data_IF_565064341785
#
_entry.id   IF_565064341785
#
_cell.length_a   1.000
_cell.length_b   1.000
_cell.length_c   1.000
_cell.angle_alpha   90.00
_cell.angle_beta   90.00
_cell.angle_gamma   90.00
#
_symmetry.space_group_name_H-M   'P 1'
#
loop_
_entity.id
_entity.type
_entity.pdbx_description
1 polymer ?
#
# COMPACT_ATOMS: atom_id res chain seq x y z
N UNK A 1 -2.66 -22.80 -12.04
CA UNK A 1 -2.16 -24.51 -11.71
C UNK A 1 -2.84 -25.21 -12.74
N UNK A 2 -2.43 -25.83 -13.47
CA UNK A 2 -3.33 -26.71 -14.33
C UNK A 2 -2.44 -28.11 -14.84
N UNK A 3 -2.90 -29.47 -14.93
CA UNK A 3 -3.23 -30.57 -15.55
C UNK A 3 -2.46 -31.60 -14.75
N UNK A 4 -1.13 -31.24 -13.24
CA UNK A 4 -1.12 -32.00 -12.58
C UNK A 4 -1.59 -32.16 -11.40
N UNK A 5 -2.90 -32.73 -11.05
CA UNK A 5 -3.34 -33.39 -9.96
C UNK A 5 -2.78 -34.49 -10.29
N UNK A 6 -1.99 -34.75 -9.31
CA UNK A 6 -0.88 -35.94 -9.01
C UNK A 6 -2.33 -37.34 -9.38
N UNK A 7 -2.05 -38.49 -10.57
CA UNK A 7 -3.07 -39.92 -10.16
C UNK A 7 -2.36 -40.40 -8.81
N UNK A 8 -3.80 -40.17 -7.65
CA UNK A 8 -3.53 -40.62 -6.53
C UNK A 8 -3.59 -39.96 -5.08
N UNK A 9 -4.59 -38.45 -5.06
CA UNK A 9 -5.24 -38.54 -4.14
C UNK A 9 -4.45 -37.50 -2.64
N UNK A 10 -3.52 -36.80 -3.55
CA UNK A 10 -2.74 -35.92 -2.19
C UNK A 10 -2.63 -34.72 -2.95
N UNK A 11 -3.82 -33.89 -3.08
CA UNK A 11 -3.95 -32.47 -4.08
C UNK A 11 -2.91 -31.65 -2.68
N UNK A 12 -3.49 -31.68 -1.60
CA UNK A 12 -2.90 -30.61 -0.66
C UNK A 12 -1.25 -30.74 -0.12
N UNK A 13 -0.74 -32.09 -0.36
CA UNK A 13 0.65 -31.74 -0.48
C UNK A 13 1.26 -31.44 -1.79
N UNK A 14 0.18 -31.29 -3.19
CA UNK A 14 0.80 -30.86 -4.32
C UNK A 14 0.88 -29.17 -4.44
N UNK A 15 -0.26 -28.65 -3.20
CA UNK A 15 -0.33 -27.09 -3.31
C UNK A 15 0.52 -26.93 -2.67
N UNK A 16 0.95 -27.49 -1.31
CA UNK A 16 2.13 -27.32 -0.63
C UNK A 16 3.23 -27.27 -1.07
N UNK A 17 3.31 -28.09 -1.76
CA UNK A 17 4.96 -28.53 -2.50
C UNK A 17 4.98 -26.79 -3.22
N UNK A 18 4.15 -26.57 -4.08
CA UNK A 18 4.02 -25.63 -5.17
C UNK A 18 3.91 -23.96 -4.78
N UNK A 19 3.49 -23.97 -3.32
CA UNK A 19 3.29 -22.57 -2.65
C UNK A 19 4.91 -22.45 -2.12
N UNK A 20 5.82 -23.67 -1.70
CA UNK A 20 7.44 -23.49 -1.47
C UNK A 20 8.10 -23.36 -2.07
N UNK A 21 7.74 -24.05 -3.68
CA UNK A 21 8.84 -23.60 -4.63
C UNK A 21 8.20 -22.05 -5.05
N UNK A 22 7.20 -21.58 -4.96
CA UNK A 22 7.04 -20.51 -5.33
C UNK A 22 7.21 -19.39 -4.36
N UNK A 23 7.20 -19.35 -2.98
CA UNK A 23 8.07 -18.63 -2.29
C UNK A 23 9.55 -18.57 -2.62
N UNK A 24 10.19 -19.68 -3.03
CA UNK A 24 11.73 -19.52 -3.07
C UNK A 24 11.62 -18.41 -4.12
N UNK A 25 11.00 -18.53 -5.48
CA UNK A 25 11.23 -18.43 -6.43
C UNK A 25 11.07 -16.62 -6.81
N UNK A 26 9.71 -16.23 -5.78
CA UNK A 26 9.19 -15.11 -5.53
C UNK A 26 10.57 -13.61 -4.97
N UNK A 27 10.64 -14.86 -4.10
CA UNK A 27 11.98 -13.88 -3.17
C UNK A 27 12.94 -13.61 -4.13
N UNK A 28 13.65 -14.96 -5.13
CA UNK A 28 14.58 -14.57 -6.15
C UNK A 28 14.12 -13.40 -7.61
N UNK A 29 12.72 -13.68 -7.74
CA UNK A 29 12.51 -13.01 -8.48
C UNK A 29 12.34 -11.26 -7.92
N UNK A 30 11.96 -10.67 -6.86
CA UNK A 30 11.94 -9.50 -5.95
C UNK A 30 13.27 -9.24 -6.19
N UNK A 31 14.81 -9.94 -6.14
CA UNK A 31 16.04 -8.95 -6.08
C UNK A 31 16.83 -9.62 -7.53
N UNK A 32 16.41 -9.63 -8.66
CA UNK A 32 16.46 -10.05 -10.09
C UNK A 32 15.69 -8.81 -11.01
N UNK A 33 14.26 -8.57 -10.67
CA UNK A 33 13.55 -7.61 -10.89
C UNK A 33 13.74 -5.89 -10.28
N UNK A 34 14.44 -5.85 -9.35
CA UNK A 34 14.95 -4.90 -8.19
C UNK A 34 12.81 -4.34 -8.03
N UNK A 35 12.25 -5.31 -7.71
CA UNK A 35 10.63 -4.36 -7.27
C UNK A 35 10.61 -4.29 -5.98
N UNK A 36 10.48 -2.76 -5.47
CA UNK A 36 9.46 -2.22 -4.58
C UNK A 36 8.75 -1.92 -4.35
N UNK A 37 8.27 -1.60 -3.28
CA UNK A 37 7.04 -0.88 -2.80
C UNK A 37 6.05 -2.03 -2.01
N UNK A 38 4.71 -1.83 -1.74
CA UNK A 38 3.85 -2.73 -1.36
C UNK A 38 3.88 -3.94 -2.15
N UNK A 39 4.43 -5.27 -1.66
CA UNK A 39 3.84 -6.80 -2.80
C UNK A 39 2.61 -7.45 -1.77
N UNK A 40 2.10 -7.80 -2.54
CA UNK A 40 0.91 -8.71 -2.24
C UNK A 40 1.39 -9.80 -2.47
N UNK A 41 0.99 -10.76 -1.75
CA UNK A 41 1.03 -12.80 -2.44
C UNK A 41 0.17 -12.86 -2.44
N UNK A 42 -0.45 -13.82 -3.59
CA UNK A 42 -1.57 -14.63 -2.95
C UNK A 42 -1.49 -16.12 -3.47
N UNK A 43 -1.29 -16.74 -2.24
CA UNK A 43 -0.53 -18.37 -2.20
C UNK A 43 -2.24 -19.15 -2.37
N UNK A 44 -1.53 -20.41 -3.38
CA UNK A 44 -2.93 -21.39 -3.77
C UNK A 44 -3.76 -21.76 -2.12
N UNK A 45 -4.64 -21.54 -1.77
CA UNK A 45 -5.66 -22.14 -0.86
C UNK A 45 -4.55 -23.33 -0.29
N UNK A 46 -5.02 -23.50 1.23
CA UNK A 46 -4.15 -24.55 2.17
C UNK A 46 -5.36 -25.08 3.19
N UNK A 47 -5.31 -25.92 3.07
CA UNK A 47 -6.71 -26.69 4.40
C UNK A 47 -5.81 -26.27 5.87
N UNK A 48 -4.46 -27.19 5.94
CA UNK A 48 -3.52 -26.97 7.09
C UNK A 48 -3.06 -25.89 7.22
N UNK A 49 -3.39 -25.32 8.63
CA UNK A 49 -2.86 -23.90 9.03
C UNK A 49 -0.71 -24.32 8.81
N UNK A 50 -0.66 -25.75 9.52
CA UNK A 50 0.92 -25.99 9.54
C UNK A 50 1.32 -25.81 8.17
N UNK A 51 0.58 -25.67 6.99
CA UNK A 51 1.23 -26.03 5.57
C UNK A 51 1.20 -24.36 5.25
N UNK A 52 0.67 -23.53 5.53
CA UNK A 52 0.32 -22.27 5.67
C UNK A 52 1.57 -21.67 6.51
N UNK A 53 2.00 -22.02 7.63
CA UNK A 53 3.25 -21.85 8.49
C UNK A 53 4.31 -21.89 7.61
N UNK A 54 4.51 -22.92 7.15
CA UNK A 54 5.84 -23.42 6.37
C UNK A 54 5.92 -22.81 5.44
N UNK A 55 5.13 -22.62 4.48
CA UNK A 55 5.20 -21.51 3.28
C UNK A 55 6.06 -20.19 3.53
N UNK A 56 4.91 -19.60 4.94
CA UNK A 56 5.42 -18.21 5.66
C UNK A 56 6.64 -18.14 6.15
N UNK A 57 6.93 -19.14 6.44
CA UNK A 57 8.45 -19.43 7.26
C UNK A 57 9.59 -19.70 5.53
N UNK A 58 9.23 -20.47 5.08
CA UNK A 58 10.30 -20.70 3.86
C UNK A 58 10.26 -19.12 2.88
N UNK A 59 9.21 -18.69 2.95
CA UNK A 59 9.24 -17.25 2.12
C UNK A 59 10.04 -15.82 3.19
N UNK A 60 10.22 -16.13 4.34
CA UNK A 60 10.97 -15.13 5.25
C UNK A 60 12.96 -16.00 5.48
N UNK A 61 13.02 -17.18 5.29
CA UNK A 61 14.22 -17.53 5.15
C UNK A 61 14.49 -17.05 3.79
N UNK A 62 13.79 -17.40 2.68
CA UNK A 62 13.97 -16.73 0.99
C UNK A 62 14.60 -15.38 0.65
N UNK A 63 13.70 -14.52 2.07
CA UNK A 63 13.88 -12.66 2.23
C UNK A 63 15.26 -13.07 2.47
N UNK A 64 15.78 -13.85 3.78
CA UNK A 64 16.76 -13.30 4.75
C UNK A 64 18.23 -12.96 3.74
N UNK A 65 18.26 -13.22 2.50
CA UNK A 65 19.22 -13.21 1.72
C UNK A 65 19.27 -11.92 0.60
N UNK A 66 17.79 -11.12 1.04
CA UNK A 66 17.45 -9.54 0.04
C UNK A 66 18.26 -8.64 1.31
N UNK A 67 19.56 -8.57 0.74
CA UNK A 67 20.14 -7.13 1.68
C UNK A 67 19.29 -5.60 1.06
N UNK A 68 18.12 -5.51 0.43
CA UNK A 68 17.09 -4.57 0.61
C UNK A 68 16.50 -4.70 2.03
N UNK A 69 15.93 -3.71 2.59
CA UNK A 69 15.30 -3.74 4.01
C UNK A 69 13.70 -4.25 3.16
N UNK A 70 13.33 -4.75 4.01
CA UNK A 70 12.14 -5.58 3.79
C UNK A 70 11.38 -5.98 5.16
N UNK A 71 9.80 -5.87 5.23
CA UNK A 71 9.34 -6.37 6.53
C UNK A 71 7.80 -7.14 5.73
N UNK A 72 8.30 -8.13 5.96
CA UNK A 72 6.65 -9.20 5.95
C UNK A 72 5.73 -8.65 7.04
N UNK A 73 4.44 -8.59 6.41
CA UNK A 73 3.52 -8.18 7.44
C UNK A 73 2.43 -9.64 7.38
N UNK A 74 1.82 -9.51 8.48
CA UNK A 74 0.83 -10.67 8.88
C UNK A 74 -0.05 -11.23 7.76
N UNK A 75 -0.40 -12.40 7.54
CA UNK A 75 -1.44 -12.64 6.11
C UNK A 75 -3.04 -12.26 6.85
N UNK A 76 -3.80 -12.25 5.68
CA UNK A 76 -4.86 -11.32 5.60
C UNK A 76 -5.87 -12.35 6.01
N UNK A 77 -7.16 -12.23 6.90
CA UNK A 77 -7.97 -13.14 6.86
C UNK A 77 -7.99 -13.69 5.67
N UNK A 78 -8.17 -13.12 4.23
CA UNK A 78 -8.50 -13.46 2.95
C UNK A 78 -6.95 -14.45 2.57
N UNK A 79 -6.67 -14.55 3.31
CA UNK A 79 -5.23 -15.64 3.07
C UNK A 79 -3.93 -14.98 2.03
N UNK A 80 -3.36 -13.72 2.04
CA UNK A 80 -2.66 -13.08 1.32
C UNK A 80 -1.58 -12.51 2.15
N UNK A 81 -0.36 -12.86 1.33
CA UNK A 81 0.77 -11.98 2.08
C UNK A 81 0.73 -10.89 1.91
N UNK A 82 1.23 -9.82 2.75
CA UNK A 82 1.80 -8.78 2.55
C UNK A 82 3.00 -8.67 3.18
N UNK A 83 3.74 -7.68 2.21
CA UNK A 83 5.11 -7.27 2.91
C UNK A 83 5.33 -5.96 2.07
N UNK A 84 6.21 -5.07 2.54
CA UNK A 84 6.68 -3.80 2.06
C UNK A 84 8.53 -4.20 1.66
N UNK A 85 8.99 -3.98 0.62
CA UNK A 85 10.21 -3.82 0.47
C UNK A 85 10.87 -2.54 -0.03
N UNK A 86 11.76 -1.87 0.34
CA UNK A 86 12.46 -0.66 -0.01
C UNK A 86 13.04 -0.43 -1.25
N UNK A 87 12.30 0.59 -2.16
CA UNK A 87 12.90 0.83 -3.52
C UNK A 87 14.06 1.65 -3.31
N UNK A 88 15.08 0.77 -4.26
CA UNK A 88 16.60 1.22 -3.84
C UNK A 88 16.32 1.74 -5.53
N UNK A 89 15.88 1.54 -6.62
CA UNK A 89 16.24 2.11 -8.32
C UNK A 89 14.77 2.27 -8.62
N UNK A 90 15.41 1.93 -10.25
CA UNK A 90 14.13 1.72 -11.23
C UNK A 90 14.35 0.57 -11.32
N UNK A 91 12.98 -0.04 -11.25
CA UNK A 91 12.79 -1.41 -11.48
C UNK A 91 12.85 -2.32 -12.96
N UNK A 92 12.98 -3.20 -13.36
CA UNK A 92 13.33 -4.20 -14.52
C UNK A 92 12.30 -3.63 -14.98
N UNK A 93 10.80 -3.63 -14.91
CA UNK A 93 9.67 -3.29 -15.90
C UNK A 93 9.88 -1.55 -16.66
N UNK A 94 9.86 -0.83 -15.52
CA UNK A 94 10.23 0.85 -15.55
C UNK A 94 11.28 1.30 -16.13
N UNK A 95 12.41 0.36 -16.31
CA UNK A 95 13.72 0.80 -17.42
C UNK A 95 13.37 0.11 -18.69
N UNK A 96 12.55 -0.30 -18.93
CA UNK A 96 12.56 -1.41 -20.33
C UNK A 96 10.76 -1.25 -20.97
N UNK A 97 10.11 0.04 -20.18
CA UNK A 97 8.94 -0.35 -20.74
C UNK A 97 8.20 1.12 -21.11
N UNK A 98 7.33 1.55 -21.70
CA UNK A 98 6.66 2.28 -22.09
C UNK A 98 5.23 2.35 -21.98
N UNK A 99 4.02 3.32 -21.06
CA UNK A 99 2.86 2.73 -21.01
C UNK A 99 2.09 2.60 -22.57
N UNK A 100 0.81 1.93 -22.73
CA UNK A 100 0.32 2.25 -23.79
C UNK A 100 -0.88 3.01 -24.02
N UNK A 101 -0.67 3.91 -25.19
CA UNK A 101 -1.55 4.93 -24.93
C UNK A 101 -3.23 4.58 -25.51
N UNK A 102 -2.50 3.48 -26.24
CA UNK A 102 -4.59 2.97 -26.88
C UNK A 102 -5.40 2.55 -25.30
N UNK A 103 -4.89 1.75 -24.34
CA UNK A 103 -5.66 1.54 -23.63
C UNK A 103 -5.58 2.36 -22.54
N UNK A 104 -4.86 3.40 -22.13
CA UNK A 104 -4.78 4.35 -20.74
C UNK A 104 -4.20 3.96 -20.29
N UNK A 105 -2.76 3.00 -20.55
CA UNK A 105 -1.74 2.94 -19.46
C UNK A 105 -2.26 1.50 -19.15
N UNK A 106 -3.25 1.33 -19.16
CA UNK A 106 -3.57 0.02 -18.38
C UNK A 106 -2.77 -1.70 -19.10
N UNK A 107 -2.14 -1.13 -19.64
CA UNK A 107 -0.64 -2.13 -20.69
C UNK A 107 0.27 -1.49 -20.65
N UNK A 108 1.26 -2.26 -20.88
CA UNK A 108 2.74 -1.43 -21.08
C UNK A 108 3.16 -2.21 -22.83
N UNK A 109 4.16 -1.67 -23.37
CA UNK A 109 5.39 -1.96 -24.38
C UNK A 109 6.40 -2.71 -23.76
N UNK A 110 7.12 -3.60 -23.99
CA UNK A 110 8.47 -3.97 -23.80
C UNK A 110 9.43 -3.54 -24.74
N UNK A 111 10.62 -3.07 -24.39
CA UNK A 111 11.34 -2.92 -25.06
C UNK A 111 12.88 -3.97 -24.92
N UNK A 112 13.39 -3.92 -26.07
CA UNK A 112 14.68 -5.05 -25.80
C UNK A 112 15.97 -3.75 -25.20
N UNK A 113 15.90 -2.30 -25.10
CA UNK A 113 16.75 -1.56 -24.94
C UNK A 113 16.13 -0.62 -23.49
N UNK A 114 16.87 -0.37 -22.69
CA UNK A 114 16.37 0.84 -21.98
C UNK A 114 15.86 1.85 -22.69
N UNK A 115 14.79 2.45 -21.99
CA UNK A 115 13.87 3.57 -21.97
C UNK A 115 15.00 4.70 -21.27
N UNK A 116 14.60 5.76 -21.99
CA UNK A 116 15.58 7.30 -21.30
C UNK A 116 14.53 8.01 -20.35
N UNK A 117 14.85 7.50 -19.05
CA UNK A 117 14.60 8.29 -17.53
C UNK A 117 13.73 9.61 -17.93
N UNK A 118 13.85 10.40 -18.89
CA UNK A 118 12.98 12.14 -19.01
C UNK A 118 12.05 11.18 -19.38
N UNK A 119 11.61 10.59 -20.23
CA UNK A 119 10.16 9.89 -21.04
C UNK A 119 9.22 9.54 -19.89
N UNK A 120 9.82 8.55 -19.09
CA UNK A 120 8.83 8.46 -18.00
C UNK A 120 8.21 9.28 -16.52
N UNK A 121 9.48 9.88 -16.44
CA UNK A 121 9.27 11.09 -15.26
C UNK A 121 8.21 12.21 -15.70
N UNK A 122 8.18 12.46 -16.93
CA UNK A 122 6.98 13.18 -17.99
C UNK A 122 5.83 12.68 -17.98
N UNK A 123 6.22 11.00 -18.10
CA UNK A 123 4.76 10.89 -18.66
C UNK A 123 3.79 10.39 -16.91
N UNK A 124 4.94 10.54 -16.16
CA UNK A 124 4.17 10.18 -14.50
C UNK A 124 3.58 11.27 -13.90
N UNK A 125 4.39 12.36 -14.29
CA UNK A 125 3.60 13.61 -13.90
C UNK A 125 2.36 14.19 -14.86
N UNK A 126 2.42 13.74 -16.42
CA UNK A 126 1.08 14.38 -16.99
C UNK A 126 0.27 13.31 -16.61
N UNK A 127 0.30 12.29 -15.72
CA UNK A 127 -0.72 11.88 -14.86
C UNK A 127 -1.49 12.18 -13.99
N UNK A 128 -0.45 12.31 -12.92
CA UNK A 128 -1.08 13.19 -11.64
C UNK A 128 -1.98 14.87 -11.68
N UNK A 129 -1.15 15.23 -12.72
CA UNK A 129 -1.38 16.60 -13.47
C UNK A 129 -3.10 16.17 -14.04
N UNK A 130 -3.10 15.33 -14.45
CA UNK A 130 -4.68 14.93 -15.05
C UNK A 130 -5.56 14.02 -14.27
N UNK A 131 -5.13 13.59 -13.22
CA UNK A 131 -6.28 13.25 -11.99
C UNK A 131 -6.64 14.10 -11.18
N UNK A 132 -5.70 15.21 -11.18
CA UNK A 132 -5.77 16.67 -10.38
C UNK A 132 -6.47 17.62 -10.58
N UNK A 133 -6.60 17.90 -12.00
CA UNK A 133 -7.02 18.66 -13.20
C UNK A 133 -8.92 18.22 -13.34
N UNK A 134 -9.00 16.45 -13.43
CA UNK A 134 -10.27 15.72 -13.36
C UNK A 134 -10.90 16.06 -11.61
N UNK A 135 -10.31 16.09 -10.90
CA UNK A 135 -11.01 16.07 -9.51
C UNK A 135 -11.62 17.56 -9.15
N UNK A 136 -10.59 18.49 -9.76
CA UNK A 136 -11.34 20.13 -9.72
C UNK A 136 -12.58 20.31 -10.77
N UNK A 137 -12.29 19.98 -11.53
CA UNK A 137 -13.18 20.14 -12.68
C UNK A 137 -14.94 19.24 -12.47
N UNK A 138 -14.68 18.40 -11.52
CA UNK A 138 -16.21 17.96 -10.25
C UNK A 138 -16.65 18.82 -9.80
N UNK A 139 -15.96 19.66 -9.09
CA UNK A 139 -16.17 20.39 -7.64
C UNK A 139 -17.12 22.17 -8.51
N UNK A 140 -16.33 22.35 -9.68
CA UNK A 140 -16.97 23.87 -10.21
C UNK A 140 -18.45 23.84 -10.76
N UNK A 141 -18.85 22.27 -10.47
CA UNK A 141 -20.44 21.89 -11.90
C UNK A 141 -21.38 22.21 -10.64
N UNK A 142 -21.33 22.59 -8.93
CA UNK A 142 -22.39 22.53 -8.44
C UNK A 142 -22.72 23.91 -7.74
N UNK A 143 -22.36 25.44 -8.37
CA UNK A 143 -22.71 25.72 -8.04
C UNK A 143 -23.46 26.81 -8.88
N UNK A 144 -24.78 26.36 -9.56
CA UNK A 144 -25.37 27.30 -10.54
C UNK A 144 -27.16 26.48 -10.31
N UNK A 145 -27.67 26.57 -8.84
CA UNK A 145 -29.38 27.13 -9.09
C UNK A 145 -29.78 26.67 -7.62
N UNK A 146 -29.71 28.09 -6.82
CA UNK A 146 -30.78 28.26 -5.74
C UNK A 146 -30.62 29.56 -5.89
N UNK A 147 -31.85 30.49 -5.70
CA UNK A 147 -32.58 32.09 -5.88
C UNK A 147 -33.40 32.22 -5.64
N UNK A 148 -34.40 32.81 -4.66
CA UNK A 148 -35.84 33.06 -4.93
C UNK A 148 -36.58 32.20 -4.78
N UNK A 149 -37.58 32.15 -4.08
CA UNK A 149 -38.13 33.50 -3.09
C UNK A 149 -39.10 32.84 -1.90
N UNK A 150 -39.68 33.80 -0.80
CA UNK A 150 -40.70 34.18 -0.17
C UNK A 150 -40.97 33.66 1.56
N UNK A 151 -40.55 34.10 2.31
CA UNK A 151 -41.59 34.30 3.61
C UNK A 151 -42.91 33.63 3.94
N UNK A 152 -42.47 33.28 5.48
CA UNK A 152 -44.12 33.65 5.94
C UNK A 152 -43.43 33.62 7.76
N UNK A 153 -44.18 34.63 8.40
CA UNK A 153 -43.36 34.74 9.70
C UNK A 153 -44.22 34.05 10.77
N UNK A 154 -43.46 33.79 12.09
CA UNK A 154 -44.24 33.74 13.56
C UNK A 154 -44.64 32.58 14.04
N UNK A 155 -44.56 32.03 15.18
CA UNK A 155 -44.73 32.65 16.26
C UNK A 155 -43.73 31.40 17.42
N UNK A 156 -43.65 32.34 18.63
CA UNK A 156 -43.00 31.60 19.70
C UNK A 156 -43.73 30.88 20.69
N UNK A 157 -42.71 29.79 21.37
CA UNK A 157 -42.65 29.24 22.67
C UNK A 157 -41.22 28.75 23.59
N UNK A 158 -41.19 29.71 24.49
CA UNK A 158 -40.12 28.69 25.33
C UNK A 158 -40.58 27.54 26.77
N UNK A 159 -40.09 26.91 26.52
CA UNK A 159 -39.87 26.02 28.02
C UNK A 159 -38.46 25.56 28.38
N UNK A 160 -38.17 26.09 29.44
CA UNK A 160 -36.96 25.55 30.08
C UNK A 160 -37.33 24.25 31.26
N UNK A 161 -36.18 23.40 31.18
CA UNK A 161 -36.11 22.10 31.77
C UNK A 161 -35.09 21.44 32.40
N UNK A 162 -35.30 21.62 33.96
CA UNK A 162 -33.33 21.43 34.20
C UNK A 162 -32.95 20.01 33.82
N UNK A 163 -31.36 19.96 34.48
CA UNK A 163 -30.59 18.94 34.25
C UNK A 163 -30.68 18.11 35.57
N UNK A 164 -30.17 16.69 35.93
CA UNK A 164 -29.03 17.12 36.73
C UNK A 164 -27.77 16.30 36.13
N UNK A 165 -26.34 16.54 36.82
CA UNK A 165 -25.19 16.48 36.07
C UNK A 165 -24.57 14.99 36.96
N UNK A 166 -23.44 13.94 36.21
CA UNK A 166 -22.16 13.79 37.48
C UNK A 166 -21.56 14.24 36.41
N UNK A 167 -20.25 14.80 37.17
CA UNK A 167 -18.63 14.76 36.84
C UNK A 167 -18.08 13.80 37.16
N UNK A 168 -16.95 13.62 36.49
CA UNK A 168 -15.49 13.48 36.97
C UNK A 168 -14.45 14.06 36.01
N UNK A 169 -13.78 15.66 36.54
CA UNK A 169 -12.70 16.30 36.15
C UNK A 169 -11.39 15.74 36.07
N UNK A 170 -10.32 15.82 35.35
CA UNK A 170 -9.56 16.48 35.47
C UNK A 170 -8.39 16.64 34.32
N UNK A 171 -7.81 17.88 34.19
CA UNK A 171 -7.40 18.59 33.18
C UNK A 171 -5.99 18.61 33.30
N UNK A 172 -5.22 19.35 32.25
CA UNK A 172 -3.72 20.39 32.48
C UNK A 172 -2.76 19.48 31.62
N UNK A 173 -1.70 20.06 31.23
CA UNK A 173 -1.98 21.28 30.64
C UNK A 173 -0.62 21.35 29.61
N UNK A 174 -0.47 22.47 28.33
CA UNK A 174 -0.05 22.26 27.44
C UNK A 174 1.35 24.08 28.04
N UNK A 175 2.69 23.47 27.90
CA UNK A 175 3.49 25.19 28.14
C UNK A 175 4.51 24.78 26.44
N UNK A 176 4.73 25.73 26.19
CA UNK A 176 5.92 26.51 24.65
C UNK A 176 7.59 26.52 25.78
N UNK A 177 8.07 25.77 24.58
CA UNK A 177 9.45 26.54 24.27
C UNK A 177 10.67 26.68 25.61
N UNK A 178 11.62 26.51 25.24
CA UNK A 178 12.97 27.25 24.34
C UNK A 178 14.19 26.32 24.85
N UNK A 179 15.21 26.44 23.56
CA UNK A 179 16.49 26.04 22.92
C UNK A 179 17.49 26.79 24.20
N UNK A 180 18.87 25.79 24.03
CA UNK A 180 19.88 26.14 25.12
C UNK A 180 20.76 25.44 24.25
N UNK A 181 22.55 26.05 24.30
CA UNK A 181 23.34 25.03 23.62
C UNK A 181 24.74 25.66 24.36
N UNK A 182 25.72 24.05 24.16
CA UNK A 182 26.96 24.10 24.66
C UNK A 182 27.18 23.96 26.02
N UNK A 183 27.86 22.61 26.39
CA UNK A 183 29.30 22.20 26.33
C UNK A 183 29.72 21.36 26.79
N UNK A 184 30.58 20.06 26.09
CA UNK A 184 32.04 20.31 26.31
C UNK A 184 33.23 19.27 26.93
N UNK A 185 33.40 17.92 26.21
CA UNK A 185 34.93 17.53 26.57
C UNK A 185 34.91 16.71 27.74
N UNK A 186 35.30 15.45 27.98
CA UNK A 186 36.90 14.79 27.89
C UNK A 186 36.57 13.60 28.58
N UNK A 187 36.65 12.28 27.52
CA UNK A 187 38.19 11.55 27.78
C UNK A 187 38.44 10.16 28.73
N UNK A 188 38.45 9.00 28.02
CA UNK A 188 39.67 8.02 28.19
C UNK A 188 38.44 6.85 29.46
N UNK A 189 38.33 5.54 29.46
CA UNK A 189 39.45 3.87 29.06
C UNK A 189 38.95 3.53 28.43
#
# INVERSE_FOLDING_TARGET
>A
TGKFIGKGGNLEETVTKNNLEAAEEIARQLRLRDMGGIIVIDFIDMTLESNREQVLRRLVECLGRDRTKHQVAEVTSLGLVQMTRKRVGQGLIEAFSTTCESCGGRGIHIHAEPVNKVALEKDMEQRFAKTSKAEKELDEDSDENSDENSDDESESNDVVEQTPKSEVVVETGRRKGRRAVSTGVISTN
#
